data_IF_243107087887
#
_entry.id   IF_243107087887
#
_cell.length_a   1.000
_cell.length_b   1.000
_cell.length_c   1.000
_cell.angle_alpha   90.00
_cell.angle_beta   90.00
_cell.angle_gamma   90.00
#
_symmetry.space_group_name_H-M   'P 1'
#
loop_
_entity.id
_entity.type
_entity.pdbx_description
1 polymer ?
#
# COMPACT_ATOMS: atom_id res chain seq x y z
N UNK A 1 13.24 -8.54 10.04
CA UNK A 1 12.22 -8.05 8.54
C UNK A 1 11.49 -9.33 7.95
N UNK A 2 10.89 -9.26 7.02
CA UNK A 2 10.05 -10.18 6.01
C UNK A 2 10.60 -9.51 5.00
N UNK A 3 11.46 -10.29 3.73
CA UNK A 3 11.44 -10.06 2.64
C UNK A 3 10.99 -10.94 1.57
N UNK A 4 10.33 -9.98 0.35
CA UNK A 4 10.03 -10.56 -1.07
C UNK A 4 10.84 -10.34 -1.46
N UNK A 5 11.49 -11.30 -2.80
CA UNK A 5 12.76 -11.13 -3.35
C UNK A 5 11.71 -10.99 -4.68
N UNK A 6 12.17 -10.11 -5.79
CA UNK A 6 11.52 -10.19 -6.74
C UNK A 6 12.31 -9.65 -8.18
N UNK A 7 11.90 -11.00 -9.30
CA UNK A 7 12.59 -10.39 -10.91
C UNK A 7 11.91 -9.50 -11.32
N UNK A 8 12.51 -8.42 -12.07
CA UNK A 8 12.11 -7.15 -12.91
C UNK A 8 10.58 -7.55 -13.82
N UNK A 9 10.13 -8.50 -13.93
CA UNK A 9 8.56 -8.89 -14.50
C UNK A 9 7.67 -7.99 -14.18
N UNK A 10 7.45 -7.27 -14.76
CA UNK A 10 6.41 -6.01 -14.68
C UNK A 10 5.42 -6.16 -15.72
N UNK A 11 4.59 -6.50 -15.77
CA UNK A 11 3.60 -6.25 -16.40
C UNK A 11 3.46 -5.19 -17.71
N UNK A 12 4.18 -5.31 -18.90
CA UNK A 12 3.11 -4.41 -19.53
C UNK A 12 1.53 -5.27 -19.79
N UNK A 13 1.37 -5.57 -18.61
CA UNK A 13 -0.45 -5.76 -18.72
C UNK A 13 -1.01 -4.44 -18.41
N UNK A 14 -0.35 -3.64 -17.76
CA UNK A 14 -0.83 -2.35 -17.38
C UNK A 14 -1.02 -1.51 -18.73
N UNK A 15 0.11 -1.59 -19.43
CA UNK A 15 0.98 -0.68 -20.55
C UNK A 15 1.04 -1.44 -22.15
N UNK A 16 0.11 -2.34 -22.06
CA UNK A 16 0.25 -2.79 -23.67
C UNK A 16 1.34 -3.90 -23.73
N UNK A 17 0.92 -5.09 -24.30
CA UNK A 17 1.92 -6.02 -24.48
C UNK A 17 2.20 -5.63 -25.95
N UNK A 18 3.45 -6.11 -26.08
CA UNK A 18 4.51 -5.62 -27.04
C UNK A 18 5.20 -7.00 -28.00
N UNK A 19 4.78 -8.37 -27.46
CA UNK A 19 5.21 -9.22 -28.29
C UNK A 19 7.07 -9.30 -27.35
N UNK A 20 6.95 -9.23 -25.99
CA UNK A 20 8.05 -9.70 -25.22
C UNK A 20 8.44 -11.42 -24.69
N UNK A 21 6.94 -11.77 -24.44
CA UNK A 21 7.42 -13.20 -23.79
C UNK A 21 7.29 -13.90 -24.80
N UNK A 22 6.84 -13.84 -26.16
CA UNK A 22 7.17 -14.94 -27.69
C UNK A 22 9.28 -14.68 -27.84
N UNK A 23 9.39 -13.76 -27.26
CA UNK A 23 11.21 -13.75 -27.35
C UNK A 23 11.90 -14.36 -27.05
N UNK A 24 12.47 -15.25 -27.41
CA UNK A 24 13.65 -16.30 -26.88
C UNK A 24 14.63 -15.82 -25.83
N UNK A 25 15.08 -14.49 -26.31
CA UNK A 25 16.28 -13.95 -25.45
C UNK A 25 15.32 -13.60 -24.04
N UNK A 26 14.22 -12.60 -24.10
CA UNK A 26 13.28 -12.40 -23.18
C UNK A 26 13.16 -13.55 -21.98
N UNK A 27 12.79 -14.48 -22.69
CA UNK A 27 12.85 -15.27 -21.62
C UNK A 27 14.09 -16.43 -21.08
N UNK A 28 15.14 -16.62 -21.86
CA UNK A 28 16.29 -17.26 -21.39
C UNK A 28 17.05 -15.78 -20.42
N UNK A 29 16.60 -14.83 -20.47
CA UNK A 29 17.01 -13.67 -19.46
C UNK A 29 16.81 -13.25 -18.20
N UNK A 30 15.58 -13.73 -18.32
CA UNK A 30 14.55 -13.71 -17.24
C UNK A 30 14.77 -15.12 -16.28
N UNK A 31 14.59 -16.11 -17.11
CA UNK A 31 15.27 -17.36 -16.49
C UNK A 31 16.66 -17.13 -15.67
N UNK A 32 17.39 -16.89 -16.12
CA UNK A 32 18.89 -16.67 -15.54
C UNK A 32 18.62 -15.43 -14.60
N UNK A 33 18.56 -14.34 -14.40
CA UNK A 33 17.98 -13.27 -13.59
C UNK A 33 17.54 -14.00 -12.38
N UNK A 34 16.15 -14.96 -12.59
CA UNK A 34 15.82 -15.71 -11.06
C UNK A 34 16.83 -16.29 -10.85
N UNK A 35 17.53 -17.46 -11.37
CA UNK A 35 18.56 -18.70 -10.64
C UNK A 35 19.78 -17.44 -10.32
N UNK A 36 19.95 -16.04 -10.88
CA UNK A 36 20.98 -15.60 -10.14
C UNK A 36 20.29 -14.88 -8.87
N UNK A 37 19.21 -14.16 -8.94
CA UNK A 37 18.56 -13.53 -7.21
C UNK A 37 18.53 -14.93 -6.55
N UNK A 38 17.82 -15.84 -7.02
CA UNK A 38 18.22 -16.84 -5.65
C UNK A 38 19.06 -17.24 -5.44
N UNK A 39 20.52 -17.54 -6.14
CA UNK A 39 21.67 -18.57 -6.11
C UNK A 39 22.45 -17.13 -4.75
N UNK A 40 22.76 -15.61 -5.31
CA UNK A 40 22.90 -14.90 -4.71
C UNK A 40 22.49 -14.61 -3.50
N UNK A 41 21.03 -14.69 -3.36
CA UNK A 41 20.57 -14.36 -1.86
C UNK A 41 19.97 -15.52 -1.02
N UNK A 42 20.56 -16.39 -1.40
CA UNK A 42 20.21 -17.54 -1.06
C UNK A 42 20.50 -17.78 0.61
N UNK A 43 21.31 -17.62 1.26
CA UNK A 43 21.90 -17.37 2.48
C UNK A 43 21.17 -15.92 3.29
N UNK A 44 20.09 -15.66 2.66
CA UNK A 44 19.55 -14.37 2.88
C UNK A 44 18.46 -14.92 4.20
N UNK A 45 18.38 -14.87 5.29
CA UNK A 45 17.25 -15.65 6.27
C UNK A 45 15.60 -14.45 6.23
N UNK A 46 16.26 -13.53 6.15
CA UNK A 46 15.37 -12.13 6.20
C UNK A 46 14.50 -12.36 4.72
N UNK A 47 14.71 -13.20 3.73
CA UNK A 47 14.23 -13.18 2.21
C UNK A 47 12.98 -14.82 2.59
N UNK A 48 11.93 -14.57 2.43
CA UNK A 48 10.76 -15.80 2.91
C UNK A 48 10.24 -15.90 1.67
N UNK A 49 10.40 -14.95 0.68
CA UNK A 49 9.62 -15.43 -0.75
C UNK A 49 10.50 -14.90 -2.40
N UNK A 50 9.80 -15.95 -3.17
CA UNK A 50 10.57 -15.32 -4.56
C UNK A 50 9.44 -14.78 -5.16
N UNK A 51 9.83 -13.67 -5.96
CA UNK A 51 8.29 -13.07 -7.00
C UNK A 51 8.58 -13.26 -7.81
N UNK A 52 7.78 -13.88 -8.71
CA UNK A 52 7.77 -14.07 -9.91
C UNK A 52 7.45 -13.01 -11.35
N UNK A 53 6.54 -12.38 -10.88
CA UNK A 53 5.80 -11.23 -11.43
C UNK A 53 5.28 -10.19 -10.94
N UNK A 54 5.10 -9.20 -11.57
CA UNK A 54 3.75 -8.17 -11.29
C UNK A 54 2.64 -7.65 -12.20
N UNK A 55 1.42 -7.78 -12.12
CA UNK A 55 0.56 -7.02 -12.68
C UNK A 55 0.41 -7.62 -14.34
N UNK A 56 0.52 -9.14 -14.71
CA UNK A 56 0.53 -9.47 -16.36
C UNK A 56 -0.95 -10.00 -16.71
N UNK A 57 -0.99 -9.86 -17.32
CA UNK A 57 -2.34 -9.91 -18.07
C UNK A 57 -2.21 -11.28 -19.19
N UNK A 58 -3.19 -12.28 -19.46
CA UNK A 58 -3.11 -13.30 -20.31
C UNK A 58 -3.45 -13.24 -22.17
N UNK A 59 -3.92 -11.89 -21.98
CA UNK A 59 -4.00 -11.03 -23.35
C UNK A 59 -2.45 -10.79 -23.65
N UNK A 60 -2.86 -11.09 -25.37
CA UNK A 60 -1.69 -10.80 -26.22
C UNK A 60 -0.52 -11.90 -25.90
N UNK A 61 0.79 -11.45 -25.72
CA UNK A 61 1.68 -12.02 -25.06
C UNK A 61 1.40 -13.24 -24.04
N UNK A 62 0.40 -13.90 -23.69
CA UNK A 62 0.46 -14.52 -22.66
C UNK A 62 1.19 -15.53 -21.86
N UNK A 63 1.93 -15.30 -20.68
CA UNK A 63 2.89 -15.52 -20.35
C UNK A 63 2.36 -16.89 -19.45
N UNK A 64 1.22 -17.41 -19.46
CA UNK A 64 0.99 -18.48 -18.28
C UNK A 64 2.39 -19.58 -18.13
N UNK A 65 2.69 -20.17 -19.52
CA UNK A 65 3.44 -21.43 -20.01
C UNK A 65 4.90 -20.65 -19.40
N UNK A 66 5.30 -19.29 -19.73
CA UNK A 66 6.73 -19.14 -19.13
C UNK A 66 6.59 -18.68 -17.53
N UNK A 67 5.57 -18.58 -16.66
CA UNK A 67 5.29 -18.53 -15.31
C UNK A 67 5.39 -19.68 -15.30
N UNK A 68 4.89 -20.64 -15.37
CA UNK A 68 4.95 -22.32 -14.82
C UNK A 68 6.69 -22.19 -14.82
N UNK A 69 7.19 -22.25 -16.19
CA UNK A 69 8.27 -22.70 -16.59
C UNK A 69 9.53 -21.41 -14.86
N UNK A 70 9.12 -20.31 -14.49
CA UNK A 70 10.03 -19.89 -13.31
C UNK A 70 9.69 -20.32 -12.52
N UNK A 71 8.19 -20.69 -12.21
CA UNK A 71 7.73 -21.31 -10.67
C UNK A 71 8.61 -22.64 -10.88
N UNK A 72 8.57 -23.24 -11.44
CA UNK A 72 9.82 -24.73 -11.36
C UNK A 72 11.11 -24.17 -11.36
N UNK A 73 11.47 -23.38 -11.73
CA UNK A 73 13.12 -22.99 -11.62
C UNK A 73 13.17 -22.93 -10.49
N UNK A 74 12.47 -21.56 -9.92
CA UNK A 74 11.99 -21.33 -8.50
C UNK A 74 12.61 -22.34 -7.31
N UNK A 75 11.56 -23.47 -7.24
CA UNK A 75 11.61 -24.57 -6.50
C UNK A 75 12.85 -25.56 -6.70
N UNK A 76 13.32 -25.37 -8.02
CA UNK A 76 14.67 -26.15 -8.53
C UNK A 76 15.97 -25.76 -7.86
N UNK A 77 15.95 -24.08 -7.54
CA UNK A 77 17.51 -23.55 -7.01
C UNK A 77 17.01 -23.11 -5.92
N UNK A 78 15.95 -23.44 -5.22
CA UNK A 78 15.44 -23.46 -3.62
C UNK A 78 13.96 -23.78 -3.10
N UNK A 79 13.81 -25.45 -2.93
CA UNK A 79 12.91 -26.23 -2.45
C UNK A 79 12.27 -25.59 -1.20
N UNK A 80 12.79 -24.58 -0.45
CA UNK A 80 12.33 -24.37 1.27
C UNK A 80 11.87 -22.84 1.39
N UNK A 81 11.90 -22.19 0.02
CA UNK A 81 11.38 -21.17 -0.11
C UNK A 81 9.75 -20.61 -0.95
N UNK A 82 8.69 -20.39 -0.83
CA UNK A 82 7.64 -20.67 -1.39
C UNK A 82 7.94 -19.46 -2.82
N UNK A 83 7.59 -19.45 -3.56
CA UNK A 83 7.23 -18.70 -4.58
C UNK A 83 5.79 -17.72 -4.37
N UNK A 84 5.57 -16.55 -5.15
CA UNK A 84 4.54 -15.46 -4.95
C UNK A 84 4.38 -14.43 -5.99
N UNK A 85 3.30 -14.01 -5.97
CA UNK A 85 3.50 -12.98 -7.14
C UNK A 85 2.46 -11.69 -6.73
N UNK A 86 2.41 -10.77 -7.48
CA UNK A 86 1.50 -9.44 -7.50
C UNK A 86 0.13 -9.83 -8.69
N UNK A 87 -0.88 -9.79 -8.72
CA UNK A 87 -1.88 -9.72 -9.82
C UNK A 87 -2.80 -8.59 -9.65
N UNK A 88 -3.33 -8.01 -10.89
CA UNK A 88 -4.31 -7.47 -10.33
C UNK A 88 -5.37 -7.69 -11.77
N UNK A 89 -5.53 -8.78 -11.96
CA UNK A 89 -5.98 -9.29 -13.23
C UNK A 89 -6.87 -10.45 -12.94
N UNK A 90 -7.92 -11.34 -13.28
CA UNK A 90 -8.39 -12.69 -13.10
C UNK A 90 -7.58 -13.52 -13.97
N UNK A 91 -7.55 -14.55 -13.56
CA UNK A 91 -7.36 -15.69 -14.66
C UNK A 91 -5.71 -17.14 -13.94
N UNK A 92 -5.45 -17.67 -14.85
CA UNK A 92 -4.62 -18.71 -14.69
C UNK A 92 -3.58 -18.22 -13.85
N UNK A 93 -3.11 -17.23 -14.15
CA UNK A 93 -1.76 -16.36 -13.31
C UNK A 93 -1.54 -16.48 -12.19
N UNK A 94 -2.86 -16.49 -11.42
CA UNK A 94 -3.06 -16.53 -10.07
C UNK A 94 -3.03 -17.94 -8.94
N UNK A 95 -3.06 -18.73 -9.90
CA UNK A 95 -3.22 -20.13 -9.71
C UNK A 95 -1.50 -20.71 -9.56
N UNK A 96 -0.67 -20.25 -10.16
CA UNK A 96 0.54 -21.08 -10.39
C UNK A 96 1.79 -20.75 -9.45
N UNK A 97 1.78 -19.42 -8.63
CA UNK A 97 2.72 -19.42 -7.34
C UNK A 97 2.03 -20.35 -5.97
N UNK A 98 2.66 -20.32 -5.22
CA UNK A 98 2.25 -21.08 -3.82
C UNK A 98 1.43 -20.14 -3.16
N UNK A 99 1.88 -18.51 -3.34
CA UNK A 99 1.16 -17.76 -2.76
C UNK A 99 0.83 -16.45 -4.12
N UNK A 100 -0.80 -16.36 -3.39
CA UNK A 100 -0.81 -14.84 -4.40
C UNK A 100 -0.90 -13.65 -3.66
N UNK A 101 -0.45 -12.73 -4.47
CA UNK A 101 -1.07 -11.44 -3.76
C UNK A 101 -1.67 -10.10 -4.67
N UNK A 102 -2.57 -9.26 -4.20
CA UNK A 102 -3.43 -8.24 -5.23
C UNK A 102 -2.72 -6.86 -5.03
N UNK A 103 -2.89 -6.52 -6.15
CA UNK A 103 -2.45 -4.61 -6.28
C UNK A 103 -4.33 -4.10 -5.77
N UNK A 104 -4.65 -4.10 -4.98
CA UNK A 104 -5.97 -3.64 -4.72
C UNK A 104 -5.67 -1.80 -4.31
N UNK A 105 -6.26 -1.25 -4.91
CA UNK A 105 -5.83 0.36 -4.81
C UNK A 105 -7.58 0.97 -4.59
N UNK A 106 -8.50 -0.30 -3.72
CA UNK A 106 -10.19 0.48 -3.80
C UNK A 106 -10.10 1.96 -2.68
N UNK A 107 -10.69 2.75 -3.63
CA UNK A 107 -10.69 4.34 -2.58
C UNK A 107 -9.67 5.34 -3.53
N UNK A 108 -9.03 4.46 -4.55
CA UNK A 108 -8.10 5.15 -5.19
C UNK A 108 -8.04 5.50 -6.61
N UNK A 109 -7.74 4.78 -7.14
CA UNK A 109 -8.42 4.10 -8.77
C UNK A 109 -9.94 4.08 -9.19
N UNK A 110 -10.73 4.31 -8.50
CA UNK A 110 -11.72 3.62 -8.43
C UNK A 110 -12.45 3.04 -7.21
N UNK A 111 -14.00 2.86 -7.20
CA UNK A 111 -15.06 2.50 -6.27
C UNK A 111 -14.68 3.47 -4.85
N UNK A 112 -14.79 2.57 -3.93
CA UNK A 112 -14.72 3.60 -2.39
C UNK A 112 -13.39 2.31 -1.59
N UNK A 113 -13.39 2.38 -0.53
CA UNK A 113 -12.26 1.63 0.67
C UNK A 113 -13.48 0.33 0.28
N UNK A 114 -14.65 0.61 1.07
CA UNK A 114 -15.57 -0.42 1.21
C UNK A 114 -15.59 -1.77 0.70
N UNK A 115 -15.45 -1.25 -0.96
CA UNK A 115 -15.05 -2.41 -2.42
C UNK A 115 -14.13 -3.43 -1.98
N UNK A 116 -13.11 -2.91 -0.94
CA UNK A 116 -11.64 -4.08 -0.81
C UNK A 116 -12.75 -4.86 -0.06
N UNK A 117 -13.54 -4.89 1.05
CA UNK A 117 -14.19 -5.75 2.33
C UNK A 117 -14.82 -6.93 0.89
N UNK A 118 -16.06 -6.20 0.18
CA UNK A 118 -16.80 -7.31 -0.73
C UNK A 118 -15.93 -8.30 -1.26
N UNK A 119 -14.78 -7.80 -1.94
CA UNK A 119 -13.40 -8.29 -3.19
C UNK A 119 -13.17 -9.27 -2.30
N UNK A 120 -12.68 -9.44 -1.03
CA UNK A 120 -11.47 -9.74 -0.41
C UNK A 120 -13.10 -11.29 0.27
N UNK A 121 -13.84 -10.95 0.55
CA UNK A 121 -14.76 -11.64 1.23
C UNK A 121 -15.45 -13.05 0.05
N UNK A 122 -15.25 -12.12 -1.20
CA UNK A 122 -15.87 -13.05 -2.18
C UNK A 122 -14.84 -13.70 -2.68
N UNK A 123 -13.52 -13.29 -2.97
CA UNK A 123 -12.63 -14.23 -3.19
C UNK A 123 -12.59 -15.13 -2.25
N UNK A 124 -12.44 -15.32 -1.31
CA UNK A 124 -12.11 -16.07 -0.36
C UNK A 124 -12.80 -17.35 -0.47
N UNK A 125 -14.56 -16.59 0.07
CA UNK A 125 -15.88 -17.68 -0.54
C UNK A 125 -15.43 -18.75 -1.76
N UNK A 126 -15.38 -18.14 -2.59
CA UNK A 126 -15.43 -18.90 -3.80
C UNK A 126 -13.72 -19.36 -4.59
N UNK A 127 -12.67 -19.06 -3.66
CA UNK A 127 -11.28 -19.59 -3.59
C UNK A 127 -10.42 -20.25 -2.52
N UNK A 128 -11.58 -20.80 -1.04
CA UNK A 128 -11.19 -21.11 -0.23
C UNK A 128 -9.69 -21.47 -0.06
N UNK A 129 -8.98 -22.23 -1.08
CA UNK A 129 -7.90 -22.66 -0.84
C UNK A 129 -6.24 -21.78 -1.34
N UNK A 130 -7.22 -20.60 -1.69
CA UNK A 130 -6.22 -19.62 -2.19
C UNK A 130 -5.87 -18.68 -0.84
N UNK A 131 -3.79 -18.28 -0.73
CA UNK A 131 -3.70 -17.78 -0.11
C UNK A 131 -4.01 -16.17 -0.26
N UNK A 132 -4.66 -15.42 -0.04
CA UNK A 132 -4.59 -14.36 -0.43
C UNK A 132 -3.71 -13.53 0.44
N UNK A 133 -2.45 -12.71 -0.37
CA UNK A 133 -2.60 -11.16 0.76
C UNK A 133 -2.72 -9.70 -0.47
N UNK A 134 -2.70 -8.98 -0.27
CA UNK A 134 -2.59 -7.37 -0.33
C UNK A 134 -1.10 -6.73 -1.14
N UNK A 135 -0.73 -7.25 -1.84
CA UNK A 135 0.90 -6.94 -2.58
C UNK A 135 1.16 -4.87 -2.44
N UNK A 136 -0.01 -4.11 -3.24
CA UNK A 136 -0.40 -2.95 -2.77
C UNK A 136 -1.20 -2.54 -2.50
N UNK A 137 -1.35 -1.30 -1.69
CA UNK A 137 -2.60 -0.53 -1.81
C UNK A 137 -2.03 0.74 -1.03
N UNK A 138 -2.44 1.88 -1.29
CA UNK A 138 -1.95 3.44 -1.25
C UNK A 138 -2.87 4.35 -1.93
N UNK A 139 -2.20 5.83 -1.56
CA UNK A 139 -3.18 6.89 -2.18
C UNK A 139 -1.89 8.14 -2.24
N UNK A 140 -1.81 9.00 -3.04
CA UNK A 140 -1.12 9.44 -3.70
C UNK A 140 -1.50 10.56 -2.63
N UNK A 141 -0.28 11.94 -1.73
CA UNK A 141 -0.37 13.03 -1.27
C UNK A 141 0.62 13.71 -1.07
N UNK A 142 0.06 14.77 -1.41
CA UNK A 142 0.94 16.19 -0.70
C UNK A 142 1.25 16.94 0.04
N UNK A 143 2.17 17.08 1.11
CA UNK A 143 2.00 17.83 2.43
C UNK A 143 1.73 19.07 2.42
N UNK A 144 1.19 19.39 0.79
CA UNK A 144 0.86 21.07 0.91
C UNK A 144 -0.33 20.89 0.28
N UNK A 145 -1.13 19.74 0.31
CA UNK A 145 -2.32 19.90 -0.30
C UNK A 145 -2.82 19.16 0.91
N UNK A 146 -4.25 20.23 1.71
CA UNK A 146 -5.09 19.94 3.28
C UNK A 146 -6.54 20.20 1.98
N UNK A 147 -7.36 19.46 3.17
CA UNK A 147 -8.66 19.92 2.71
C UNK A 147 -9.41 19.65 4.10
N UNK A 148 -10.34 20.89 4.55
CA UNK A 148 -11.52 20.71 6.09
C UNK A 148 -12.37 20.56 5.73
N UNK A 149 -12.60 19.65 4.16
CA UNK A 149 -13.55 18.77 4.38
C UNK A 149 -13.45 17.20 3.18
N UNK A 150 -13.41 16.52 4.18
CA UNK A 150 -12.81 15.04 3.66
C UNK A 150 -13.41 14.61 2.81
N UNK A 151 -13.03 14.56 1.34
CA UNK A 151 -13.39 14.20 -0.03
C UNK A 151 -12.44 13.29 -0.42
N UNK A 152 -13.27 12.00 -1.26
CA UNK A 152 -12.24 11.15 -2.18
C UNK A 152 -11.39 11.85 -3.11
N UNK A 153 -10.20 11.97 -2.92
CA UNK A 153 -9.11 12.15 -4.15
C UNK A 153 -9.90 12.25 -5.77
N UNK A 154 -9.56 12.33 -6.68
CA UNK A 154 -9.20 12.36 -8.07
C UNK A 154 -7.85 11.90 -8.70
N UNK A 155 -7.48 10.44 -8.64
CA UNK A 155 -6.18 10.17 -8.54
C UNK A 155 -5.23 11.05 -9.93
N UNK A 156 -5.97 11.58 -10.91
CA UNK A 156 -5.15 12.07 -12.00
C UNK A 156 -5.51 13.56 -11.85
N UNK A 157 -5.88 14.24 -10.70
CA UNK A 157 -6.10 15.72 -10.43
C UNK A 157 -4.55 15.66 -9.95
N UNK A 158 -3.87 17.75 -10.21
CA UNK A 158 -2.84 18.04 -9.36
C UNK A 158 -3.39 18.08 -7.82
N UNK A 159 -4.31 17.53 -7.29
CA UNK A 159 -5.07 17.86 -5.88
C UNK A 159 -4.57 16.60 -5.36
N UNK A 160 -3.85 16.36 -4.67
CA UNK A 160 -3.50 14.84 -3.85
C UNK A 160 -3.59 15.33 -2.70
N UNK A 161 -4.69 16.00 -1.67
CA UNK A 161 -4.34 16.07 -0.20
C UNK A 161 -4.58 14.72 0.81
N UNK A 162 -3.38 15.17 1.88
CA UNK A 162 -2.61 14.13 2.54
C UNK A 162 -3.89 13.73 4.06
N UNK A 163 -4.94 14.32 4.09
CA UNK A 163 -5.55 14.13 4.83
C UNK A 163 -6.44 12.72 4.35
N UNK A 164 -7.22 12.97 2.77
CA UNK A 164 -7.51 11.51 1.73
C UNK A 164 -6.72 10.21 1.94
N UNK A 165 -5.37 10.70 1.86
CA UNK A 165 -4.38 9.57 2.00
C UNK A 165 -4.74 8.95 3.39
N UNK A 166 -4.31 9.88 4.59
CA UNK A 166 -4.67 9.47 5.44
C UNK A 166 -5.51 8.08 5.88
N UNK A 167 -7.02 9.04 5.51
CA UNK A 167 -8.11 8.10 5.40
C UNK A 167 -8.37 6.71 4.90
N UNK A 168 -7.92 7.09 3.59
CA UNK A 168 -7.35 6.11 2.67
C UNK A 168 -6.73 4.44 2.74
N UNK A 169 -5.95 4.81 4.16
CA UNK A 169 -4.91 3.92 4.73
C UNK A 169 -5.72 3.58 6.09
N UNK A 170 -6.21 4.34 6.91
CA UNK A 170 -7.07 3.87 7.94
C UNK A 170 -8.27 2.91 7.95
N UNK A 171 -9.13 3.02 6.50
CA UNK A 171 -10.20 2.35 6.26
C UNK A 171 -9.64 1.03 5.68
N UNK A 172 -8.80 1.29 4.70
CA UNK A 172 -8.34 -0.04 3.77
C UNK A 172 -7.56 -1.11 4.96
N UNK A 173 -6.59 -0.48 5.71
CA UNK A 173 -6.02 -1.47 6.91
C UNK A 173 -6.79 -1.76 7.63
N UNK A 174 -7.83 -1.50 7.99
CA UNK A 174 -9.10 -1.46 8.85
C UNK A 174 -9.71 -3.15 8.51
N UNK A 175 -9.96 -2.86 7.23
CA UNK A 175 -10.43 -3.90 6.64
C UNK A 175 -10.04 -5.26 6.05
N UNK A 176 -8.59 -4.96 6.39
CA UNK A 176 -7.58 -5.80 5.65
C UNK A 176 -7.15 -6.95 7.35
N UNK A 177 -7.31 -5.96 8.59
CA UNK A 177 -6.81 -6.64 9.70
C UNK A 177 -7.89 -6.90 10.02
N UNK A 178 -9.00 -6.83 9.91
CA UNK A 178 -10.27 -7.56 10.25
C UNK A 178 -10.74 -8.93 9.31
N UNK A 179 -9.54 -9.64 8.42
CA UNK A 179 -9.34 -10.56 7.74
C UNK A 179 -8.54 -11.57 8.27
N UNK A 180 -9.03 -12.51 9.14
CA UNK A 180 -7.44 -13.00 9.10
C UNK A 180 -6.73 -14.34 8.23
N UNK A 181 -8.03 -14.70 7.40
CA UNK A 181 -7.29 -15.31 5.74
C UNK A 181 -6.43 -14.29 5.05
N UNK A 182 -6.19 -13.17 5.27
CA UNK A 182 -5.07 -12.36 4.56
C UNK A 182 -4.08 -12.49 5.56
N UNK A 183 -2.93 -13.15 5.01
CA UNK A 183 -1.98 -13.47 5.31
C UNK A 183 -0.62 -12.29 5.72
N UNK A 184 -0.68 -11.58 4.39
CA UNK A 184 0.06 -10.40 3.98
C UNK A 184 -0.35 -9.27 3.92
N UNK A 185 -0.21 -8.13 4.25
CA UNK A 185 -0.33 -6.40 3.06
C UNK A 185 0.80 -5.98 3.15
N UNK A 186 1.49 -4.94 1.64
CA UNK A 186 2.23 -4.56 1.97
C UNK A 186 1.36 -3.02 1.05
N UNK A 187 1.81 -1.85 1.49
CA UNK A 187 1.91 -0.35 1.56
C UNK A 187 2.48 -0.03 0.33
N UNK A 188 1.85 0.38 -0.54
CA UNK A 188 2.68 1.23 -1.64
C UNK A 188 2.16 2.69 -1.76
N UNK A 189 3.62 3.24 -1.25
CA UNK A 189 4.63 2.63 -0.89
C UNK A 189 5.15 3.47 0.51
N UNK A 190 6.58 2.84 0.51
CA UNK A 190 7.47 3.46 2.03
C UNK A 190 7.63 4.96 1.46
N UNK A 191 8.27 5.29 0.45
CA UNK A 191 8.93 6.50 0.06
C UNK A 191 8.57 7.15 -1.84
N UNK A 192 7.93 8.34 -1.46
CA UNK A 192 7.31 9.43 -3.18
C UNK A 192 8.56 8.86 -3.67
N UNK A 193 8.84 8.60 -4.93
CA UNK A 193 9.89 8.30 -5.96
C UNK A 193 9.77 9.02 -7.34
N UNK A 194 10.76 8.66 -7.93
CA UNK A 194 10.81 9.54 -9.69
C UNK A 194 9.75 8.29 -10.21
N UNK A 195 9.04 8.84 -11.01
CA UNK A 195 8.23 8.03 -11.81
C UNK A 195 7.82 9.03 -13.37
N UNK A 196 8.99 8.98 -14.37
CA UNK A 196 8.66 10.44 -15.19
C UNK A 196 7.30 10.19 -16.60
N UNK A 197 6.91 8.95 -15.99
CA UNK A 197 4.96 9.12 -16.79
C UNK A 197 4.27 9.83 -16.17
N UNK A 198 4.55 9.87 -14.65
CA UNK A 198 3.21 10.50 -13.88
C UNK A 198 3.38 11.70 -14.04
N UNK A 199 1.88 12.51 -14.18
CA UNK A 199 1.50 13.71 -14.52
C UNK A 199 0.56 14.57 -13.29
N UNK A 200 0.45 13.51 -12.26
CA UNK A 200 -1.09 13.74 -11.58
C UNK A 200 0.02 14.62 -9.96
N UNK A 201 -0.76 14.63 -9.32
CA UNK A 201 0.12 15.50 -7.83
C UNK A 201 0.43 16.57 -7.93
N UNK A 202 1.43 17.67 -7.34
CA UNK A 202 1.77 18.39 -6.87
C UNK A 202 3.18 18.61 -7.78
N UNK A 203 3.61 17.26 -7.82
CA UNK A 203 4.98 17.46 -8.74
C UNK A 203 4.74 16.47 -10.00
N UNK A 204 4.74 16.70 -11.25
CA UNK A 204 5.24 15.61 -12.38
C UNK A 204 6.25 15.06 -12.08
N UNK A 205 6.53 13.73 -12.86
CA UNK A 205 7.23 13.11 -12.51
C UNK A 205 7.71 12.29 -10.97
N UNK A 206 6.78 12.35 -10.65
CA UNK A 206 7.03 11.73 -8.97
C UNK A 206 5.68 11.01 -8.91
N UNK A 207 5.18 9.76 -7.97
CA UNK A 207 4.63 9.09 -7.73
C UNK A 207 4.56 9.64 -6.32
N UNK A 208 3.69 10.15 -5.76
CA UNK A 208 3.68 10.67 -4.60
C UNK A 208 2.67 10.02 -3.10
N UNK A 209 3.04 8.50 -3.66
CA UNK A 209 1.86 7.52 -3.24
C UNK A 209 2.93 7.29 -1.77
N UNK A 210 4.22 7.53 -1.59
CA UNK A 210 4.98 7.76 -0.42
C UNK A 210 4.45 8.15 0.91
N UNK A 211 4.69 7.12 1.93
CA UNK A 211 4.07 7.54 3.70
C UNK A 211 5.52 8.68 4.11
N UNK A 212 6.41 8.80 3.16
CA UNK A 212 7.31 9.61 3.54
C UNK A 212 8.13 10.12 2.04
N UNK A 213 8.67 11.77 2.28
CA UNK A 213 8.78 12.37 0.95
C UNK A 213 9.92 11.90 0.52
N UNK A 214 9.65 12.33 -1.09
CA UNK A 214 10.64 11.95 -1.82
C UNK A 214 12.05 12.01 -1.05
N UNK A 215 12.25 13.02 -0.61
CA UNK A 215 13.77 13.45 -0.45
C UNK A 215 13.98 13.20 1.19
N UNK A 216 13.63 11.94 2.25
CA UNK A 216 13.19 10.86 2.73
C UNK A 216 12.85 11.95 4.45
N UNK A 217 13.00 13.18 3.96
CA UNK A 217 12.72 13.96 5.03
C UNK A 217 11.70 14.38 5.87
N UNK A 218 10.48 14.24 5.15
CA UNK A 218 8.91 14.01 6.39
C UNK A 218 8.31 13.39 6.20
N UNK A 219 7.83 12.62 6.97
CA UNK A 219 6.93 11.80 7.22
C UNK A 219 5.55 12.28 6.83
N UNK A 220 4.75 12.10 6.08
CA UNK A 220 3.43 12.09 6.47
C UNK A 220 2.34 11.79 7.08
N UNK A 221 1.26 12.27 7.45
CA UNK A 221 0.02 11.54 8.71
C UNK A 221 0.37 9.95 8.60
N UNK A 222 -0.06 9.46 7.50
CA UNK A 222 -0.16 7.82 7.42
C UNK A 222 0.68 7.26 7.61
N UNK A 223 1.68 7.67 7.78
CA UNK A 223 3.06 7.23 8.55
C UNK A 223 3.17 7.00 9.71
N UNK A 224 2.71 7.65 10.56
CA UNK A 224 1.81 7.53 12.05
C UNK A 224 0.88 6.87 12.25
N UNK A 225 0.21 6.76 11.47
CA UNK A 225 -0.99 6.14 11.73
C UNK A 225 -0.45 4.41 11.79
N UNK A 226 0.10 4.17 10.68
CA UNK A 226 1.24 2.52 11.04
C UNK A 226 2.20 2.48 11.80
N UNK A 227 2.89 3.34 12.27
CA UNK A 227 3.67 3.80 13.37
C UNK A 227 3.16 3.31 14.53
N UNK A 228 1.81 3.56 15.20
CA UNK A 228 0.76 3.58 15.72
C UNK A 228 0.48 2.06 16.50
N UNK A 229 0.32 1.66 15.12
CA UNK A 229 -0.04 -0.15 14.34
C UNK A 229 0.80 -1.05 14.89
N UNK A 230 2.33 -0.63 13.76
CA UNK A 230 3.21 -1.56 14.40
C UNK A 230 4.13 -1.96 15.02
N UNK A 231 4.36 -0.27 15.40
CA UNK A 231 5.55 -0.29 16.42
C UNK A 231 5.01 -0.76 17.67
N UNK A 232 5.77 -0.99 18.79
CA UNK A 232 5.39 -1.24 20.52
C UNK A 232 6.01 -0.12 21.04
N UNK A 233 6.91 0.82 20.15
CA UNK A 233 7.75 1.91 20.76
C UNK A 233 6.17 3.07 21.35
N UNK A 234 6.25 3.73 22.45
CA UNK A 234 5.29 4.36 23.23
C UNK A 234 5.17 5.65 21.77
N UNK A 235 4.21 5.98 21.64
CA UNK A 235 3.68 7.15 20.85
C UNK A 235 2.40 7.76 20.51
N UNK A 236 2.89 9.04 20.65
CA UNK A 236 1.20 10.21 20.56
C UNK A 236 1.60 10.80 18.91
N UNK A 237 0.52 11.11 18.49
CA UNK A 237 0.78 11.90 16.93
C UNK A 237 -0.45 12.93 16.80
N UNK A 238 -0.21 14.21 16.64
CA UNK A 238 -1.81 14.59 15.92
C UNK A 238 -1.63 15.03 14.63
N UNK A 239 -2.44 14.37 13.78
CA UNK A 239 -2.44 14.25 12.20
C UNK A 239 -3.17 15.80 12.05
N UNK A 240 -3.10 16.09 10.83
CA UNK A 240 -3.44 17.47 9.91
C UNK A 240 -2.62 18.58 10.58
N UNK A 241 -1.39 18.69 11.12
CA UNK A 241 -0.77 19.58 11.65
C UNK A 241 0.04 20.26 10.58
N UNK A 242 -0.27 20.31 9.15
CA UNK A 242 0.17 20.99 8.12
C UNK A 242 -1.06 21.75 7.76
N UNK A 243 -2.23 21.52 8.23
CA UNK A 243 -3.29 22.29 7.73
C UNK A 243 -3.25 23.14 8.51
N UNK A 244 -2.71 24.15 8.45
CA UNK A 244 -2.38 25.41 9.52
C UNK A 244 -3.48 26.51 9.14
N UNK A 245 -3.95 26.91 8.02
CA UNK A 245 -5.23 27.66 7.34
C UNK A 245 -6.44 27.14 8.12
N UNK A 246 -7.11 27.26 8.93
CA UNK A 246 -8.64 26.11 9.06
C UNK A 246 -9.59 27.30 8.77
N UNK A 247 -10.44 27.31 8.17
CA UNK A 247 -11.49 28.58 8.18
C UNK A 247 -12.90 28.04 8.89
N UNK A 248 -12.74 26.79 9.28
CA UNK A 248 -14.32 26.12 10.38
C UNK A 248 -13.62 26.92 11.94
N UNK A 249 -14.65 27.24 12.73
CA UNK A 249 -14.37 26.96 14.27
C UNK A 249 -14.41 26.08 14.81
N UNK A 250 -15.04 25.05 14.52
CA UNK A 250 -14.84 23.52 15.34
C UNK A 250 -14.08 23.11 14.28
N UNK A 251 -13.29 22.04 14.59
CA UNK A 251 -12.47 20.92 13.76
C UNK A 251 -12.33 19.80 14.49
N UNK A 252 -12.82 18.67 13.69
CA UNK A 252 -12.19 17.47 14.45
C UNK A 252 -10.76 17.60 14.44
N UNK A 253 -10.24 16.77 15.24
CA UNK A 253 -8.27 16.87 15.59
C UNK A 253 -8.33 15.18 16.10
N UNK A 254 -7.65 14.30 14.71
CA UNK A 254 -7.42 13.02 15.07
C UNK A 254 -5.82 12.80 15.70
N UNK A 255 -5.73 11.96 16.16
CA UNK A 255 -4.50 11.39 16.76
C UNK A 255 -4.30 9.79 16.84
N UNK A 256 -3.09 9.82 16.67
CA UNK A 256 -2.57 8.20 16.39
C UNK A 256 -1.47 8.03 17.83
N UNK A 257 -1.67 6.99 18.45
CA UNK A 257 -1.34 6.73 19.91
C UNK A 257 -1.55 5.21 19.75
N UNK A 258 -0.85 4.55 20.62
CA UNK A 258 -0.59 3.48 20.56
C UNK A 258 -0.07 3.08 23.01
N UNK A 259 -0.53 4.35 23.22
CA UNK A 259 -0.30 4.54 24.97
C UNK A 259 -2.14 4.43 25.31
N UNK A 260 -1.48 4.30 26.44
CA UNK A 260 -3.19 3.60 27.04
C UNK A 260 -4.52 4.94 26.90
N UNK A 261 -4.14 6.35 27.81
CA UNK A 261 -4.72 7.30 27.45
C UNK A 261 -4.06 8.46 26.52
N UNK A 262 -5.34 9.45 25.93
CA UNK A 262 -4.78 10.99 25.14
C UNK A 262 -5.77 11.74 25.66
N UNK A 263 -4.64 12.46 26.25
CA UNK A 263 -5.61 14.02 26.88
C UNK A 263 -5.34 15.07 25.70
N UNK A 264 -6.21 15.63 25.24
CA UNK A 264 -6.18 16.81 24.25
C UNK A 264 -6.29 18.27 24.74
N UNK A 265 -5.59 18.81 25.05
CA UNK A 265 -5.54 20.05 25.06
C UNK A 265 -5.52 21.24 23.98
N UNK A 266 -6.04 22.46 23.93
CA UNK A 266 -6.17 23.31 23.25
C UNK A 266 -6.60 25.06 23.62
N UNK A 267 -5.40 25.69 23.39
CA UNK A 267 -5.24 26.78 24.07
C UNK A 267 -5.36 26.69 26.10
N UNK A 268 -5.02 26.26 26.66
CA UNK A 268 -4.98 25.98 27.47
C UNK A 268 -6.09 25.01 28.64
N UNK A 269 -6.76 24.65 27.80
CA UNK A 269 -8.50 24.07 27.96
C UNK A 269 -8.63 22.57 27.43
N UNK A 270 -8.83 21.94 28.41
CA UNK A 270 -8.97 20.66 27.75
C UNK A 270 -10.44 20.31 27.16
N UNK A 271 -10.08 19.85 25.80
CA UNK A 271 -11.13 19.33 25.17
C UNK A 271 -11.28 18.14 25.17
N UNK A 272 -11.01 17.37 25.75
CA UNK A 272 -11.42 15.92 25.92
C UNK A 272 -9.99 14.94 26.57
N UNK A 273 -11.21 13.54 26.54
CA UNK A 273 -9.87 12.37 27.14
C UNK A 273 -10.12 11.41 26.72
N UNK A 274 -9.53 10.39 26.04
CA UNK A 274 -10.29 9.38 25.27
C UNK A 274 -8.92 8.09 25.44
N UNK A 275 -9.67 6.98 25.53
CA UNK A 275 -8.37 5.93 24.88
C UNK A 275 -8.54 5.65 23.63
N UNK A 276 -7.30 5.16 22.80
CA UNK A 276 -7.58 4.80 21.01
C UNK A 276 -7.95 3.81 21.09
N UNK A 277 -8.78 3.65 19.73
CA UNK A 277 -9.35 2.25 19.38
C UNK A 277 -8.47 1.29 19.06
N UNK A 278 -9.51 0.81 18.53
CA UNK A 278 -8.57 -0.89 17.76
C UNK A 278 -7.69 -0.14 16.79
N UNK A 279 -7.32 0.62 16.24
CA UNK A 279 -6.73 0.73 14.66
C UNK A 279 -5.95 2.20 15.38
N UNK A 280 -6.11 2.19 16.98
CA UNK A 280 -5.05 3.24 17.29
C UNK A 280 -5.42 4.86 17.13
N UNK A 281 -6.29 4.96 16.92
CA UNK A 281 -7.28 6.43 16.64
C UNK A 281 -7.64 6.87 17.98
N UNK A 282 -7.70 8.02 17.76
CA UNK A 282 -8.27 9.08 18.96
C UNK A 282 -9.07 10.03 18.29
N UNK A 283 -10.27 10.24 18.02
CA UNK A 283 -10.79 11.17 17.07
C UNK A 283 -11.73 12.36 18.21
N UNK A 284 -10.84 13.28 18.31
CA UNK A 284 -11.72 14.60 19.25
C UNK A 284 -12.65 15.53 17.99
N UNK A 285 -13.82 15.14 18.52
CA UNK A 285 -14.66 15.68 17.55
C UNK A 285 -15.32 17.44 18.25
N UNK A 286 -15.30 17.87 17.23
CA UNK A 286 -15.84 19.57 17.44
C UNK A 286 -14.89 20.39 18.28
N UNK A 287 -13.72 20.40 18.32
CA UNK A 287 -12.77 20.76 19.06
C UNK A 287 -13.00 22.56 18.57
N UNK A 288 -13.22 23.19 19.72
CA UNK A 288 -13.46 24.62 18.97
C UNK A 288 -12.02 25.46 18.93
N UNK A 289 -11.88 26.38 18.23
CA UNK A 289 -10.93 26.61 17.79
C UNK A 289 -11.09 28.54 17.31
N UNK A 290 -10.28 29.45 18.42
CA UNK A 290 -10.58 30.98 18.11
C UNK A 290 -9.56 31.26 17.03
N UNK A 291 -10.05 32.51 16.85
CA UNK A 291 -9.48 33.72 15.45
C UNK A 291 -7.93 33.79 16.01
N UNK A 292 -7.45 33.26 15.03
CA UNK A 292 -5.49 33.39 15.25
C UNK A 292 -4.81 32.00 15.51
N UNK A 293 -3.78 32.09 16.27
CA UNK A 293 -2.95 30.81 16.82
C UNK A 293 -3.74 30.31 17.65
N UNK A 294 -4.16 28.85 17.60
CA UNK A 294 -4.15 27.55 18.46
C UNK A 294 -3.21 26.88 18.65
#
# INVERSE_FOLDING_TARGET
IVTWAEIPFVGPGGYADRGFVDQPSFRENGKEQLKEMIRQHYNHPSICFWGLFNELKEQGDNPVEYIKELNAIAHQEDPTRPTTSASNQEGALNFITDHIAWNRYDGWYGATPATLATWLDATHKNHPEMKIAISEYGAGASIYHQQDSLVQTVPGSWWHPENWQTEYHIQNWKIINERPYVWASFVWNMFDFGAAHRTEGDRPGINDKGLVTHDRKIKKDAYYFYRANWNPEPMIYIAGRRNVNRVKPLVDVQVFSNVEEVILIVNDCQCGKMKPDSLKVCLFKDVPLRKGRN
#
